data_IF_973976491689
#
_entry.id   IF_973976491689
#
_cell.length_a   1.000
_cell.length_b   1.000
_cell.length_c   1.000
_cell.angle_alpha   90.00
_cell.angle_beta   90.00
_cell.angle_gamma   90.00
#
_symmetry.space_group_name_H-M   'P 1'
#
loop_
_entity.id
_entity.type
_entity.pdbx_description
1 polymer ?
#
# COMPACT_ATOMS: atom_id res chain seq x y z
N UNK A 1 11.00 6.01 -9.72
CA UNK A 1 10.22 6.50 -8.39
C UNK A 1 8.80 6.29 -8.41
N UNK A 2 7.82 6.52 -7.84
CA UNK A 2 6.70 6.43 -7.23
C UNK A 2 5.57 7.39 -7.46
N UNK A 3 4.45 7.28 -8.72
CA UNK A 3 4.13 8.19 -9.30
C UNK A 3 2.58 8.01 -9.10
N UNK A 4 1.60 8.52 -8.95
CA UNK A 4 0.22 9.25 -8.66
C UNK A 4 -0.83 7.57 -9.61
N UNK A 5 -0.78 6.92 -8.86
CA UNK A 5 -1.56 5.64 -9.38
C UNK A 5 -0.89 4.31 -9.33
N UNK A 6 0.26 4.33 -9.32
CA UNK A 6 1.22 3.42 -9.46
C UNK A 6 0.83 2.47 -7.98
N UNK A 7 0.53 1.34 -8.36
CA UNK A 7 0.51 0.12 -7.12
C UNK A 7 1.65 0.16 -6.59
N UNK A 8 1.99 -0.20 -5.36
CA UNK A 8 2.76 0.10 -3.96
C UNK A 8 2.64 -1.27 -3.12
N UNK A 9 3.72 -1.31 -2.42
CA UNK A 9 3.93 -2.26 -1.38
C UNK A 9 4.05 -2.18 -0.67
N UNK A 10 3.61 -2.71 0.95
CA UNK A 10 4.23 -1.93 1.74
C UNK A 10 5.69 -2.84 2.67
N UNK A 11 6.22 -1.87 3.13
CA UNK A 11 7.97 -2.38 3.43
C UNK A 11 7.77 -2.46 5.11
N UNK A 12 6.47 -2.32 5.59
CA UNK A 12 6.33 -2.77 6.94
C UNK A 12 5.05 -2.70 7.68
N UNK A 13 4.72 -3.43 8.67
CA UNK A 13 3.79 -4.10 9.46
C UNK A 13 2.73 -2.68 9.97
N UNK A 14 1.36 -2.73 9.31
CA UNK A 14 0.27 -1.68 10.38
C UNK A 14 -0.50 -2.04 10.76
N UNK A 15 -0.51 -2.44 12.07
CA UNK A 15 -1.07 -2.55 12.52
C UNK A 15 -2.26 -2.44 13.09
N UNK A 16 -2.08 -1.37 13.53
CA UNK A 16 -3.65 -0.33 13.57
C UNK A 16 -4.72 -0.35 12.70
N UNK A 17 -4.16 -0.46 11.22
CA UNK A 17 -4.97 -0.62 9.91
C UNK A 17 -5.15 -2.31 9.80
N UNK A 18 -4.59 -3.60 10.38
CA UNK A 18 -4.88 -4.92 9.97
C UNK A 18 -3.69 -4.86 8.77
N UNK A 19 -2.85 -4.33 8.41
CA UNK A 19 -2.29 -4.71 7.19
C UNK A 19 -0.55 -4.27 7.54
N UNK A 20 -0.30 -5.44 6.40
CA UNK A 20 1.16 -6.36 6.88
C UNK A 20 2.29 -5.99 5.53
N UNK A 21 3.28 -5.97 6.04
CA UNK A 21 4.29 -5.76 4.76
C UNK A 21 4.21 -6.92 3.78
N UNK A 22 4.52 -6.33 2.72
CA UNK A 22 4.04 -7.20 1.44
C UNK A 22 2.63 -6.70 0.66
N UNK A 23 1.50 -6.23 1.86
CA UNK A 23 0.58 -5.48 1.27
C UNK A 23 0.39 -4.64 0.52
N UNK A 24 -0.64 -4.95 -1.32
CA UNK A 24 -0.54 -4.09 -1.82
C UNK A 24 -1.44 -2.70 -2.13
N UNK A 25 -1.27 -1.96 -1.93
CA UNK A 25 -1.47 -0.45 -2.28
C UNK A 25 -1.37 0.67 -3.26
N UNK A 26 -2.76 0.90 -3.82
CA UNK A 26 -2.43 2.51 -4.77
C UNK A 26 -1.91 3.66 -4.33
N UNK A 27 -1.16 3.91 -4.89
CA UNK A 27 -0.62 5.80 -4.42
C UNK A 27 -1.16 6.79 -5.19
N UNK A 28 -2.43 7.05 -4.20
CA UNK A 28 -3.67 8.06 -4.62
C UNK A 28 -2.87 9.44 -4.50
N UNK A 29 -1.79 10.09 -4.00
CA UNK A 29 -1.42 11.19 -3.80
C UNK A 29 0.06 11.16 -3.92
N UNK A 30 0.75 11.31 -4.51
CA UNK A 30 2.26 11.65 -4.34
C UNK A 30 2.98 12.85 -3.34
N UNK A 31 3.14 13.14 -2.09
CA UNK A 31 3.50 14.02 -1.72
C UNK A 31 4.95 14.97 -2.13
N UNK A 32 5.26 16.20 -2.01
CA UNK A 32 6.35 17.06 -2.36
C UNK A 32 7.48 16.57 -2.19
N UNK A 33 8.36 16.19 -3.14
CA UNK A 33 9.53 15.52 -3.46
C UNK A 33 9.81 14.07 -3.24
N UNK A 34 8.14 13.06 -2.85
CA UNK A 34 8.93 11.99 -2.72
C UNK A 34 9.46 11.73 -1.22
N UNK A 35 8.75 12.43 -0.39
CA UNK A 35 8.74 12.63 0.89
C UNK A 35 7.73 11.90 1.94
N UNK A 36 6.26 11.12 1.17
CA UNK A 36 5.32 10.59 1.27
C UNK A 36 4.07 10.36 0.36
N UNK A 37 3.50 9.63 0.84
CA UNK A 37 2.36 8.98 -0.27
C UNK A 37 0.95 8.98 0.66
N UNK A 38 -0.14 9.19 -0.06
CA UNK A 38 -1.34 8.50 -0.11
C UNK A 38 -1.62 7.57 -0.44
N UNK A 39 -1.85 6.39 0.02
CA UNK A 39 -2.05 5.10 0.09
C UNK A 39 -3.44 4.47 -0.06
N UNK A 40 -4.17 3.80 -0.39
CA UNK A 40 -4.92 3.59 -0.65
C UNK A 40 -4.99 1.91 -0.63
N UNK A 41 -5.67 1.11 0.66
CA UNK A 41 -5.63 -0.40 0.68
C UNK A 41 -6.74 -0.35 0.67
N UNK A 42 -7.35 -1.79 -0.47
CA UNK A 42 -8.53 -2.24 -0.76
C UNK A 42 -9.17 -3.76 -1.19
N UNK A 43 -9.77 -4.34 -0.76
CA UNK A 43 -10.29 -5.54 -0.01
C UNK A 43 -10.39 -5.90 -2.26
N UNK A 44 -9.77 -7.48 -2.42
CA UNK A 44 -10.23 -7.54 -3.85
C UNK A 44 -12.02 -7.82 -4.51
N UNK A 45 -12.71 -7.24 -3.36
CA UNK A 45 -14.18 -7.41 -3.80
C UNK A 45 -14.34 -5.41 -3.90
N UNK A 46 -13.60 -4.86 -3.67
CA UNK A 46 -13.57 -3.38 -4.31
C UNK A 46 -13.86 -2.15 -2.57
N UNK A 47 -13.62 -3.28 -2.03
CA UNK A 47 -14.04 -2.15 -0.76
C UNK A 47 -12.53 -1.57 0.15
N UNK A 48 -12.67 -0.09 0.04
CA UNK A 48 -11.25 0.39 0.56
C UNK A 48 -11.49 0.08 2.02
N UNK A 49 -10.05 -0.55 2.26
CA UNK A 49 -10.13 -0.56 3.82
C UNK A 49 -9.63 0.12 4.27
N UNK A 50 -8.28 1.16 4.06
CA UNK A 50 -7.67 2.43 4.40
C UNK A 50 -7.28 2.73 3.79
N UNK A 51 -7.14 4.38 3.87
CA UNK A 51 -6.39 5.20 3.11
C UNK A 51 -5.09 5.76 4.38
N UNK A 52 -4.37 5.66 4.01
CA UNK A 52 -3.14 5.83 5.10
C UNK A 52 -1.77 7.05 4.28
N UNK A 53 -1.81 7.69 5.22
CA UNK A 53 -0.23 8.75 4.60
C UNK A 53 0.66 7.67 5.13
N UNK A 54 1.55 7.32 4.25
CA UNK A 54 3.21 6.72 4.57
C UNK A 54 4.00 7.51 4.06
N UNK A 55 5.05 7.00 4.92
CA UNK A 55 6.56 7.57 4.31
C UNK A 55 7.08 6.86 3.38
N UNK A 56 8.08 8.00 2.70
CA UNK A 56 8.59 7.02 1.07
C UNK A 56 9.44 5.80 1.98
N UNK A 57 9.80 5.71 2.67
CA UNK A 57 10.29 4.12 3.55
C UNK A 57 9.71 3.19 3.69
N UNK A 58 7.96 3.44 3.89
CA UNK A 58 7.25 2.27 4.10
C UNK A 58 6.62 2.04 2.87
N UNK A 59 7.12 2.50 1.79
CA UNK A 59 6.17 1.39 0.83
C UNK A 59 7.56 1.28 -0.34
N UNK A 60 7.31 0.40 -1.25
CA UNK A 60 8.33 0.19 -2.61
C UNK A 60 7.65 0.43 -3.00
N UNK A 61 8.10 0.48 -4.89
CA UNK A 61 7.34 -0.19 -6.01
C UNK A 61 7.21 -1.72 -6.20
N UNK A 62 6.99 -1.92 -7.36
CA UNK A 62 6.35 -3.00 -7.69
C UNK A 62 7.59 -3.52 -8.12
N UNK A 63 8.30 -4.60 -8.10
CA UNK A 63 9.12 -5.37 -9.08
C UNK A 63 9.20 -6.25 -9.92
N UNK A 64 10.08 -6.17 -11.03
CA UNK A 64 9.79 -7.48 -12.02
C UNK A 64 9.97 -8.91 -11.45
N UNK A 65 8.70 -9.72 -12.21
CA UNK A 65 8.87 -11.04 -11.30
C UNK A 65 7.98 -11.24 -9.91
N UNK A 66 7.71 -10.00 -9.34
CA UNK A 66 6.62 -10.40 -8.01
C UNK A 66 5.36 -10.55 -8.54
N UNK A 67 4.58 -11.52 -8.15
CA UNK A 67 3.38 -12.30 -8.04
C UNK A 67 2.55 -11.61 -6.99
N UNK A 68 1.21 -11.13 -7.20
CA UNK A 68 0.22 -10.83 -6.07
C UNK A 68 -0.26 -12.30 -4.95
N UNK A 69 -0.40 -11.97 -3.72
CA UNK A 69 -1.11 -13.26 -3.55
C UNK A 69 -2.22 -12.62 -2.46
N UNK A 70 -2.48 -13.26 -2.69
CA UNK A 70 -4.32 -13.21 -1.78
C UNK A 70 -3.82 -13.37 -0.12
N UNK A 71 -4.54 -12.95 0.66
CA UNK A 71 -4.55 -13.29 2.08
C UNK A 71 -5.86 -12.71 2.60
N UNK A 72 -6.42 -13.31 3.75
CA UNK A 72 -7.41 -12.68 3.92
C UNK A 72 -7.44 -11.77 5.19
N UNK A 73 -7.92 -10.45 5.47
CA UNK A 73 -8.02 -9.73 6.81
C UNK A 73 -8.62 -10.42 7.94
N UNK A 74 -8.05 -10.14 8.50
CA UNK A 74 -8.41 -10.49 10.29
C UNK A 74 -9.75 -10.31 10.52
N UNK A 75 -10.37 -11.40 11.15
CA UNK A 75 -11.87 -11.15 11.25
C UNK A 75 -11.72 -10.34 12.71
N UNK A 76 -13.04 -8.87 12.78
CA UNK A 76 -12.72 -7.64 13.74
C UNK A 76 -13.88 -8.60 14.95
#
# INVERSE_FOLDING_TARGET
>A
MIKELDDVILTCDLPEHGLSEGDIGTAVLAHRHGAGYEVEFASLDGDTVAVVTLMANQVRSTQSGEIAHARALAAV
#
